data_IF_530169078409
#
_entry.id   IF_530169078409
#
_cell.length_a   1.000
_cell.length_b   1.000
_cell.length_c   1.000
_cell.angle_alpha   90.00
_cell.angle_beta   90.00
_cell.angle_gamma   90.00
#
_symmetry.space_group_name_H-M   'P 1'
#
loop_
_entity.id
_entity.type
_entity.pdbx_description
1 polymer ?
#
# COMPACT_ATOMS: atom_id res chain seq x y z
N UNK A 1 3.50 -10.62 16.27
CA UNK A 1 2.83 -9.68 15.32
C UNK A 1 4.36 -8.17 15.19
N UNK A 2 4.55 -7.86 16.09
CA UNK A 2 5.53 -6.98 15.85
C UNK A 2 6.92 -7.39 15.10
N UNK A 3 7.60 -8.36 15.40
CA UNK A 3 8.88 -9.51 14.95
C UNK A 3 8.86 -9.96 13.71
N UNK A 4 7.30 -10.46 13.68
CA UNK A 4 6.93 -10.65 12.12
C UNK A 4 7.28 -9.61 11.01
N UNK A 5 6.63 -8.54 11.55
CA UNK A 5 6.84 -7.34 10.53
C UNK A 5 7.83 -6.71 10.94
N UNK A 6 8.71 -7.10 11.54
CA UNK A 6 10.11 -6.39 11.58
C UNK A 6 11.06 -7.50 10.65
N UNK A 7 10.92 -8.13 10.82
CA UNK A 7 11.75 -9.14 9.69
C UNK A 7 11.18 -9.28 8.25
N UNK A 8 9.72 -9.29 8.14
CA UNK A 8 9.26 -8.76 6.64
C UNK A 8 10.05 -7.33 6.18
N UNK A 9 10.15 -6.66 6.80
CA UNK A 9 10.85 -5.00 6.26
C UNK A 9 12.46 -4.92 6.68
N UNK A 10 13.18 -5.78 7.52
CA UNK A 10 14.60 -5.38 8.09
C UNK A 10 15.10 -6.69 6.57
N UNK A 11 14.64 -7.84 6.86
CA UNK A 11 15.31 -9.18 6.66
C UNK A 11 15.25 -9.27 4.70
N UNK A 12 16.67 -9.40 4.56
CA UNK A 12 16.70 -10.32 3.03
C UNK A 12 15.75 -11.10 2.20
N UNK A 13 14.93 -11.82 3.39
CA UNK A 13 14.31 -12.80 2.72
C UNK A 13 13.20 -12.52 2.01
N UNK A 14 12.34 -11.04 2.31
CA UNK A 14 11.43 -10.49 1.48
C UNK A 14 12.02 -9.56 0.68
N UNK A 15 13.32 -9.48 0.33
CA UNK A 15 13.63 -8.34 -0.84
C UNK A 15 13.07 -8.15 -1.80
N UNK A 16 13.04 -9.66 -2.54
CA UNK A 16 12.62 -9.70 -3.68
C UNK A 16 10.69 -9.42 -4.08
N UNK A 17 10.33 -8.95 -2.91
CA UNK A 17 8.75 -8.23 -3.07
C UNK A 17 8.75 -7.03 -3.66
N UNK A 18 10.00 -6.35 -3.37
CA UNK A 18 9.78 -5.02 -4.00
C UNK A 18 10.19 -4.84 -5.15
N UNK A 19 10.31 -5.65 -5.93
CA UNK A 19 10.99 -5.71 -7.55
C UNK A 19 9.37 -5.74 -8.41
N UNK A 20 9.99 -4.87 -9.31
CA UNK A 20 8.28 -5.12 -10.65
C UNK A 20 8.57 -6.56 -11.10
N UNK A 21 7.47 -7.20 -11.04
CA UNK A 21 7.04 -8.10 -12.18
C UNK A 21 6.16 -8.00 -13.20
N UNK A 22 5.59 -6.86 -12.96
CA UNK A 22 4.41 -6.18 -14.67
C UNK A 22 5.78 -6.77 -15.69
N UNK A 23 5.20 -7.09 -16.70
CA UNK A 23 5.55 -7.06 -18.09
C UNK A 23 5.01 -5.34 -18.84
N UNK A 24 3.81 -5.19 -17.98
CA UNK A 24 3.39 -4.10 -18.61
C UNK A 24 3.63 -2.67 -18.65
N UNK A 25 2.97 -1.41 -18.70
CA UNK A 25 3.47 -0.07 -18.44
C UNK A 25 3.17 -0.02 -17.03
N UNK A 26 2.11 -0.22 -16.22
CA UNK A 26 1.89 -0.19 -14.74
C UNK A 26 3.04 -1.18 -13.97
N UNK A 27 3.46 -0.42 -13.24
CA UNK A 27 4.28 -1.42 -12.18
C UNK A 27 3.35 -2.37 -10.84
N UNK A 28 4.14 -3.62 -10.77
CA UNK A 28 3.24 -4.64 -10.35
C UNK A 28 4.85 -5.64 -9.27
N UNK A 29 4.38 -5.44 -7.84
CA UNK A 29 5.03 -6.73 -7.40
C UNK A 29 4.07 -8.10 -6.69
N UNK A 30 4.48 -8.65 -6.61
CA UNK A 30 3.48 -9.89 -6.32
C UNK A 30 2.35 -9.62 -5.04
N UNK A 31 1.40 -9.84 -6.09
CA UNK A 31 0.16 -9.41 -5.06
C UNK A 31 0.22 -8.29 -4.47
N UNK A 32 0.94 -6.93 -5.02
CA UNK A 32 0.92 -5.33 -4.64
C UNK A 32 1.03 -4.82 -5.98
N UNK A 33 0.43 -3.51 -5.82
CA UNK A 33 0.73 -2.22 -6.32
C UNK A 33 2.14 -1.72 -5.70
N UNK A 34 2.58 -1.41 -7.18
CA UNK A 34 4.06 -1.11 -6.76
C UNK A 34 4.45 0.49 -7.55
N UNK A 35 4.57 1.41 -7.06
CA UNK A 35 4.64 2.90 -7.00
C UNK A 35 6.10 3.38 -6.71
N UNK A 36 7.32 3.56 -7.36
CA UNK A 36 8.45 3.55 -6.75
C UNK A 36 9.27 2.66 -5.88
N UNK A 37 9.38 3.40 -5.08
CA UNK A 37 9.60 2.73 -3.30
C UNK A 37 8.78 2.22 -2.48
N UNK A 38 7.50 2.51 -3.08
CA UNK A 38 6.08 2.22 -2.16
C UNK A 38 5.41 0.91 -2.92
N UNK A 39 4.96 0.25 -1.53
CA UNK A 39 4.31 -0.81 -2.39
C UNK A 39 2.40 -0.44 -1.53
N UNK A 40 1.79 -0.95 -1.79
CA UNK A 40 0.18 -0.65 -1.53
C UNK A 40 -1.00 -1.60 -1.96
N UNK A 41 -1.76 -1.74 -1.24
CA UNK A 41 -2.74 -2.60 -1.50
C UNK A 41 -4.21 -2.04 -0.95
N UNK A 42 -5.08 -2.17 -1.47
CA UNK A 42 -6.66 -1.56 -1.47
C UNK A 42 -7.55 -2.62 -1.30
N UNK A 43 -8.32 -2.43 -0.14
CA UNK A 43 -9.58 -3.17 0.19
C UNK A 43 -10.81 -2.84 -0.45
N UNK A 44 -11.08 -3.77 -1.03
CA UNK A 44 -12.42 -3.16 -1.25
C UNK A 44 -13.85 -2.36 -0.63
N UNK A 45 -13.42 -2.31 0.65
CA UNK A 45 -14.76 -1.90 1.59
C UNK A 45 -13.84 -0.35 1.89
N UNK A 46 -12.15 -0.04 0.98
CA UNK A 46 -11.91 1.20 1.12
C UNK A 46 -10.75 1.43 2.19
N UNK A 47 -10.53 -0.09 2.66
CA UNK A 47 -8.83 -0.34 3.49
C UNK A 47 -7.98 -0.06 3.14
N UNK A 48 -7.21 0.55 3.44
CA UNK A 48 -5.77 0.76 2.46
C UNK A 48 -4.59 0.74 3.39
N UNK A 49 -3.20 -0.48 2.62
CA UNK A 49 -2.24 -0.33 3.50
C UNK A 49 -1.23 -0.05 2.43
N UNK A 50 -0.11 0.68 3.04
CA UNK A 50 1.49 1.71 2.27
C UNK A 50 2.25 0.87 2.96
N UNK A 51 3.66 0.52 2.09
CA UNK A 51 4.85 0.69 2.90
C UNK A 51 5.54 0.88 2.07
N UNK A 52 7.06 1.20 2.60
CA UNK A 52 8.13 1.92 1.64
C UNK A 52 9.41 1.03 2.63
N UNK A 53 9.81 0.14 2.41
CA UNK A 53 11.14 -0.34 3.13
C UNK A 53 12.31 0.74 3.10
N UNK A 54 12.53 1.27 2.16
CA UNK A 54 13.71 2.07 1.98
C UNK A 54 13.85 3.01 3.02
N UNK A 55 12.72 3.80 3.25
CA UNK A 55 12.42 5.10 4.33
C UNK A 55 12.02 4.37 5.80
N UNK A 56 11.50 3.05 6.01
CA UNK A 56 11.01 2.48 7.18
C UNK A 56 9.85 3.01 7.39
N UNK A 57 9.14 3.21 6.42
CA UNK A 57 7.57 4.08 6.94
C UNK A 57 6.39 3.18 6.10
N UNK A 58 5.50 2.94 6.72
CA UNK A 58 4.49 2.12 6.84
C UNK A 58 2.62 2.99 7.61
N UNK A 59 1.94 2.68 6.61
CA UNK A 59 0.52 3.55 7.41
C UNK A 59 -0.32 2.48 6.53
N UNK A 60 -1.46 2.28 7.79
CA UNK A 60 -2.50 1.52 7.44
C UNK A 60 -4.14 2.35 7.77
N UNK A 61 -4.65 2.77 7.13
CA UNK A 61 -6.11 3.54 6.53
C UNK A 61 -7.24 2.03 6.69
N UNK A 62 -7.98 2.26 8.10
CA UNK A 62 -8.76 1.80 7.98
C UNK A 62 -10.53 2.43 8.05
N UNK A 63 -11.34 2.04 7.49
CA UNK A 63 -12.85 2.34 7.25
C UNK A 63 -13.23 1.92 7.53
N UNK A 64 -15.03 2.08 8.31
CA UNK A 64 -16.29 1.59 8.83
C UNK A 64 -17.05 1.79 7.44
N UNK A 65 -16.84 1.35 6.21
CA UNK A 65 -17.87 1.59 5.43
C UNK A 65 -18.62 0.68 5.17
N UNK A 66 -19.68 0.67 5.34
CA UNK A 66 -20.98 -0.43 5.35
C UNK A 66 -21.77 0.06 3.79
N UNK A 67 -22.22 -0.78 3.02
CA UNK A 67 -22.19 -0.91 1.66
C UNK A 67 -23.67 0.28 1.23
N UNK A 68 -24.22 1.07 1.89
CA UNK A 68 -25.20 1.94 1.84
C UNK A 68 -25.14 2.32 0.46
N UNK A 69 -23.86 2.75 0.04
CA UNK A 69 -24.04 4.17 -1.40
C UNK A 69 -22.58 3.36 -1.94
N UNK A 70 -22.42 3.32 -2.88
CA UNK A 70 -21.35 2.59 -3.77
C UNK A 70 -20.87 3.79 -4.45
N UNK A 71 -20.06 5.00 -4.55
CA UNK A 71 -19.62 5.70 -4.98
C UNK A 71 -17.86 5.75 -4.89
N UNK A 72 -17.74 4.92 -6.37
CA UNK A 72 -16.32 4.28 -6.23
C UNK A 72 -15.77 5.61 -6.57
N UNK A 73 -15.98 6.83 -7.72
CA UNK A 73 -15.14 7.64 -8.05
C UNK A 73 -13.99 8.63 -6.78
N UNK A 74 -15.65 9.11 -5.67
CA UNK A 74 -14.97 9.59 -4.31
C UNK A 74 -13.89 8.68 -3.43
N UNK A 75 -14.19 7.35 -3.60
CA UNK A 75 -12.93 6.83 -2.72
C UNK A 75 -11.90 6.49 -3.17
N UNK A 76 -11.69 6.79 -5.03
CA UNK A 76 -10.34 6.77 -5.16
C UNK A 76 -9.95 7.78 -5.02
N UNK A 77 -10.76 8.90 -5.39
CA UNK A 77 -10.16 10.42 -4.77
C UNK A 77 -9.20 10.71 -3.49
N UNK A 78 -10.66 10.15 -2.56
CA UNK A 78 -10.30 10.17 -0.95
C UNK A 78 -8.52 9.19 -0.62
N UNK A 79 -8.86 8.35 -1.20
CA UNK A 79 -7.69 7.38 -1.24
C UNK A 79 -6.45 8.28 -1.51
N UNK A 80 -6.38 8.71 -2.93
CA UNK A 80 -5.38 9.18 -3.56
C UNK A 80 -4.97 10.52 -2.81
N UNK A 81 -5.18 11.11 -1.69
CA UNK A 81 -5.33 12.43 -0.87
C UNK A 81 -4.93 11.67 0.09
N UNK A 82 -5.02 10.70 0.95
CA UNK A 82 -4.81 10.07 2.06
C UNK A 82 -3.31 9.37 2.01
N UNK A 83 -3.32 8.75 0.89
CA UNK A 83 -1.44 7.86 0.25
C UNK A 83 -0.35 9.54 0.32
N UNK A 84 -1.23 10.29 -1.04
CA UNK A 84 -0.44 11.81 -1.19
C UNK A 84 0.27 11.81 0.63
N UNK A 85 -0.68 12.16 1.46
CA UNK A 85 -0.84 12.98 2.28
C UNK A 85 0.64 12.18 3.40
N UNK A 86 0.39 10.78 3.47
CA UNK A 86 0.72 9.80 4.24
C UNK A 86 2.39 10.31 3.62
N UNK A 87 2.69 10.04 2.19
CA UNK A 87 4.19 9.83 1.64
C UNK A 87 4.90 11.16 1.61
N UNK A 88 4.23 12.35 1.80
CA UNK A 88 4.40 13.82 2.10
C UNK A 88 4.88 14.09 3.55
N UNK A 89 4.08 13.34 4.37
CA UNK A 89 4.16 13.92 5.93
C UNK A 89 4.71 13.11 6.90
N UNK A 90 4.98 11.62 6.17
CA UNK A 90 5.95 10.49 7.20
C UNK A 90 7.02 10.42 6.50
#
# INVERSE_FOLDING_TARGET
>A
MEKFCQHYLTDDFASDIWQNFSQANKERSLAWNKEGDWLDHTGYTGTYVTINRKEQKAAIFLTNRTYAHDDRPLWIEERQRISQWIQQNY
#
